data_IF_548742340509
#
_entry.id   IF_548742340509
#
_cell.length_a   1.000
_cell.length_b   1.000
_cell.length_c   1.000
_cell.angle_alpha   90.00
_cell.angle_beta   90.00
_cell.angle_gamma   90.00
#
_symmetry.space_group_name_H-M   'P 1'
#
loop_
_entity.id
_entity.type
_entity.pdbx_description
1 polymer ?
#
# COMPACT_ATOMS: atom_id res chain seq x y z
N UNK A 1 5.50 -12.63 -13.02
CA UNK A 1 5.16 -12.38 -11.89
C UNK A 1 5.88 -11.58 -11.16
N UNK A 2 6.58 -10.36 -11.90
CA UNK A 2 8.20 -9.61 -11.80
C UNK A 2 7.58 -8.50 -11.95
N UNK A 3 7.23 -7.80 -12.63
CA UNK A 3 6.99 -6.32 -13.01
C UNK A 3 6.86 -5.49 -12.50
N UNK A 4 6.58 -5.90 -11.37
CA UNK A 4 5.69 -4.59 -10.71
C UNK A 4 6.92 -4.43 -9.57
N UNK A 5 8.42 -4.85 -9.40
CA UNK A 5 9.00 -4.53 -8.53
C UNK A 5 9.94 -3.19 -8.63
N UNK A 6 9.31 -2.59 -9.51
CA UNK A 6 10.42 -1.35 -10.23
C UNK A 6 9.46 -0.14 -10.66
N UNK A 7 8.18 -0.69 -10.26
CA UNK A 7 7.17 0.83 -10.84
C UNK A 7 7.30 1.32 -9.57
N UNK A 8 7.19 2.79 -9.90
CA UNK A 8 7.24 3.81 -8.80
C UNK A 8 5.83 3.95 -8.68
N UNK A 9 5.59 3.96 -7.33
CA UNK A 9 4.60 3.66 -6.31
C UNK A 9 2.98 5.06 -7.02
N UNK A 10 3.90 5.91 -7.26
CA UNK A 10 2.83 7.00 -7.86
C UNK A 10 2.37 6.68 -8.92
N UNK A 11 2.67 5.48 -10.14
CA UNK A 11 1.96 4.73 -11.17
C UNK A 11 0.78 3.99 -11.23
N UNK A 12 0.72 3.40 -9.27
CA UNK A 12 -0.17 2.63 -8.88
C UNK A 12 -1.53 2.52 -8.98
N UNK A 13 -2.42 2.26 -9.25
CA UNK A 13 -3.90 2.55 -8.79
C UNK A 13 -4.06 2.85 -7.41
N UNK A 14 -5.13 3.72 -7.19
CA UNK A 14 -5.07 3.77 -5.64
C UNK A 14 -4.85 2.67 -4.94
N UNK A 15 -5.74 1.54 -5.22
CA UNK A 15 -6.05 0.13 -4.51
C UNK A 15 -4.69 -0.25 -4.59
N UNK A 16 -4.26 -0.26 -5.38
CA UNK A 16 -2.45 -0.50 -5.46
C UNK A 16 -1.43 -0.03 -4.46
N UNK A 17 -1.61 1.16 -4.55
CA UNK A 17 -0.60 1.83 -3.20
C UNK A 17 -1.08 1.47 -1.69
N UNK A 18 -2.52 1.37 -1.79
CA UNK A 18 -2.70 1.07 -0.37
C UNK A 18 -2.30 -0.54 -0.34
N UNK A 19 -2.38 -1.06 -1.00
CA UNK A 19 -1.93 -2.58 -1.02
C UNK A 19 -0.23 -2.81 -0.59
N UNK A 20 0.33 -1.90 -1.10
CA UNK A 20 1.59 -1.84 -0.64
C UNK A 20 2.04 -0.72 0.26
N UNK A 21 1.01 0.05 0.73
CA UNK A 21 1.02 0.52 2.32
C UNK A 21 1.44 -0.51 3.51
N UNK A 22 0.08 -1.17 3.46
CA UNK A 22 -0.41 -1.79 3.84
C UNK A 22 1.31 -3.40 4.25
N UNK A 23 1.45 -3.86 3.19
CA UNK A 23 2.44 -4.60 3.09
C UNK A 23 3.76 -3.45 3.75
N UNK A 24 3.92 -2.62 3.36
CA UNK A 24 5.37 -1.86 4.11
C UNK A 24 5.09 -1.99 5.97
N UNK A 25 4.05 -1.65 6.22
CA UNK A 25 3.45 -1.63 7.39
C UNK A 25 3.64 -2.97 8.06
N UNK A 26 3.25 -3.87 7.66
CA UNK A 26 3.53 -5.18 8.26
C UNK A 26 4.92 -5.50 8.44
N UNK A 27 5.72 -5.80 7.24
CA UNK A 27 7.19 -5.62 7.34
C UNK A 27 7.72 -4.99 7.76
N UNK A 28 7.41 -3.68 8.45
CA UNK A 28 8.22 -3.48 9.82
C UNK A 28 8.09 -3.72 11.10
N UNK A 29 7.65 -5.02 11.59
CA UNK A 29 7.75 -5.79 12.58
C UNK A 29 7.01 -4.54 13.77
N UNK A 30 6.45 -3.06 13.34
CA UNK A 30 5.60 -2.47 14.15
C UNK A 30 4.70 -3.19 15.20
N UNK A 31 5.20 -2.61 16.37
CA UNK A 31 4.34 -3.52 17.80
C UNK A 31 2.96 -2.58 17.82
N UNK A 32 2.92 -1.58 17.08
CA UNK A 32 1.31 -0.82 16.84
C UNK A 32 1.77 -0.17 15.63
N UNK A 33 0.37 -0.87 14.53
CA UNK A 33 0.02 0.12 13.62
C UNK A 33 -1.03 0.91 13.90
N UNK A 34 -0.84 2.16 13.31
CA UNK A 34 -1.86 3.18 13.25
C UNK A 34 -2.34 3.57 12.11
N UNK A 35 -3.33 3.51 11.45
CA UNK A 35 -4.03 3.62 10.39
C UNK A 35 -5.50 4.68 10.28
N UNK A 36 -5.58 5.59 10.04
CA UNK A 36 -6.44 6.64 9.41
C UNK A 36 -7.09 6.62 8.66
N UNK A 37 -8.38 5.88 8.00
CA UNK A 37 -8.72 5.87 6.82
C UNK A 37 -7.93 4.61 6.10
N UNK A 38 -7.57 3.87 6.27
CA UNK A 38 -6.92 2.76 4.99
C UNK A 38 -7.67 2.29 4.15
N UNK A 39 -8.68 2.59 3.94
CA UNK A 39 -9.91 1.90 3.00
C UNK A 39 -10.57 2.81 2.30
N UNK A 40 -10.08 4.20 2.28
CA UNK A 40 -10.83 5.27 2.02
C UNK A 40 -10.94 6.10 0.12
N UNK A 41 -9.91 4.44 -0.19
CA UNK A 41 -10.07 5.16 -2.07
C UNK A 41 -10.35 4.36 -2.71
N UNK A 42 -11.10 3.06 -2.64
CA UNK A 42 -11.85 2.16 -3.29
C UNK A 42 -13.21 3.23 -4.43
N UNK A 43 -12.45 3.83 -5.58
CA UNK A 43 -13.36 5.08 -6.11
C UNK A 43 -12.69 5.50 -7.18
N UNK A 44 -12.41 4.40 -8.31
CA UNK A 44 -12.90 4.90 -9.46
C UNK A 44 -12.83 3.92 -10.49
#
# INVERSE_FOLDING_TARGET
MAHMAHQRVSTLSGGQQQRVAIARALMQQAKVILADEPIASAGS
#
